data_IF_638739922489
#
_entry.id   IF_638739922489
#
_cell.length_a   1.000
_cell.length_b   1.000
_cell.length_c   1.000
_cell.angle_alpha   90.00
_cell.angle_beta   90.00
_cell.angle_gamma   90.00
#
_symmetry.space_group_name_H-M   'P 1'
#
loop_
_entity.id
_entity.type
_entity.pdbx_description
1 polymer ?
#
# COMPACT_ATOMS: atom_id res chain seq x y z
N UNK A 1 10.50 19.82 18.14
CA UNK A 1 8.76 19.74 17.18
C UNK A 1 9.62 18.27 16.08
N UNK A 2 9.03 17.09 16.99
CA UNK A 2 9.71 15.99 16.37
C UNK A 2 8.84 15.86 15.39
N UNK A 3 8.95 15.92 13.68
CA UNK A 3 8.23 15.73 12.56
C UNK A 3 7.71 14.07 13.17
N UNK A 4 6.67 13.72 13.33
CA UNK A 4 6.09 12.78 13.18
C UNK A 4 6.36 12.46 12.00
N UNK A 5 6.28 10.89 11.27
CA UNK A 5 6.76 10.69 9.91
C UNK A 5 5.11 9.67 9.89
N UNK A 6 4.13 9.67 9.76
CA UNK A 6 3.37 9.06 9.84
C UNK A 6 3.48 8.26 8.36
N UNK A 7 4.29 7.29 8.41
CA UNK A 7 4.31 6.08 7.15
C UNK A 7 3.56 5.62 6.77
N UNK A 8 2.49 5.47 5.87
CA UNK A 8 1.71 4.42 5.61
C UNK A 8 2.48 3.00 5.07
N UNK A 9 2.02 1.61 5.22
CA UNK A 9 2.51 0.46 4.91
C UNK A 9 1.23 0.08 4.83
N UNK A 10 1.78 -1.06 3.88
CA UNK A 10 0.97 -1.95 2.97
C UNK A 10 0.10 -2.91 3.88
N UNK A 11 -1.48 -2.83 3.66
CA UNK A 11 -2.16 -4.26 5.15
C UNK A 11 -1.83 -5.15 4.38
N UNK A 12 -1.32 -5.56 3.24
CA UNK A 12 -1.22 -7.26 2.90
C UNK A 12 -0.24 -6.95 1.63
N UNK A 13 0.50 -8.04 0.99
CA UNK A 13 1.28 -8.71 -0.02
C UNK A 13 0.61 -8.49 -0.64
N UNK A 14 0.65 -7.73 -2.33
CA UNK A 14 -0.25 -7.29 -3.71
C UNK A 14 0.49 -6.50 -4.48
N UNK A 15 0.01 -6.46 -5.49
CA UNK A 15 0.46 -5.43 -6.78
C UNK A 15 0.14 -4.57 -6.99
N UNK A 16 0.40 -3.26 -6.75
CA UNK A 16 -0.28 -2.01 -7.26
C UNK A 16 -0.53 -2.16 -8.27
N UNK A 17 -1.65 -1.04 -8.53
CA UNK A 17 -2.65 -1.37 -10.18
C UNK A 17 -2.48 0.10 -10.42
N UNK A 18 -2.58 0.96 -9.63
CA UNK A 18 -2.54 2.60 -9.65
C UNK A 18 -2.51 3.34 -8.32
N UNK A 19 -1.80 4.61 -8.95
CA UNK A 19 -1.45 5.82 -7.96
C UNK A 19 -2.18 7.30 -8.06
N UNK A 20 -2.74 7.39 -7.28
CA UNK A 20 -3.63 8.78 -7.19
C UNK A 20 -3.50 9.61 -6.27
N UNK A 21 -1.95 9.97 -6.03
CA UNK A 21 -1.47 11.05 -5.46
C UNK A 21 0.18 11.66 -6.06
N UNK A 22 0.58 12.71 -5.98
CA UNK A 22 1.87 13.16 -6.16
C UNK A 22 2.88 13.70 -4.92
N UNK A 23 3.91 13.74 -4.81
CA UNK A 23 4.77 14.28 -3.80
C UNK A 23 4.21 15.57 -3.62
N UNK A 24 3.91 15.89 -2.35
CA UNK A 24 3.63 17.19 -1.98
C UNK A 24 2.38 17.51 -1.95
N UNK A 25 1.24 17.18 -2.70
CA UNK A 25 -0.45 17.16 -2.32
C UNK A 25 -0.45 16.92 -1.08
N UNK A 26 -1.61 17.71 -0.98
CA UNK A 26 -2.28 17.51 0.39
C UNK A 26 -3.51 16.56 0.39
N UNK A 27 -3.35 15.79 1.16
CA UNK A 27 -4.57 14.83 1.23
C UNK A 27 -5.70 15.24 2.29
N UNK A 28 -6.87 14.66 2.24
CA UNK A 28 -8.06 14.49 2.87
C UNK A 28 -8.20 13.16 3.82
N UNK A 29 -8.33 12.81 5.36
CA UNK A 29 -8.65 11.79 5.59
C UNK A 29 -10.00 11.35 4.71
N UNK A 30 -9.82 9.84 4.56
CA UNK A 30 -10.84 8.79 3.52
C UNK A 30 -9.98 8.94 2.07
N UNK A 31 -9.14 10.25 1.55
CA UNK A 31 -8.67 9.79 -0.02
C UNK A 31 -7.70 8.44 -0.01
N UNK A 32 -8.18 8.28 -1.03
CA UNK A 32 -7.71 6.64 -1.90
C UNK A 32 -6.46 7.40 -2.54
N UNK A 33 -5.32 6.36 -1.95
CA UNK A 33 -4.07 6.43 -2.29
C UNK A 33 -3.21 5.75 -3.45
N UNK A 34 -3.59 4.76 -3.20
CA UNK A 34 -3.21 3.65 -3.58
C UNK A 34 -4.37 2.50 -4.01
N UNK A 35 -3.98 2.02 -5.06
CA UNK A 35 -5.28 0.51 -5.16
C UNK A 35 -4.23 -0.69 -5.38
N UNK A 36 -3.90 -1.63 -4.36
CA UNK A 36 -3.41 -2.78 -4.45
C UNK A 36 -4.23 -4.50 -4.78
N UNK A 37 -3.76 -5.23 -5.55
CA UNK A 37 -4.55 -6.17 -5.62
C UNK A 37 -3.73 -7.35 -4.86
N UNK A 38 -4.52 -8.21 -3.95
CA UNK A 38 -3.94 -8.69 -3.20
C UNK A 38 -3.37 -10.16 -4.21
N UNK A 39 -2.04 -10.51 -4.09
CA UNK A 39 -1.63 -12.03 -4.46
C UNK A 39 -2.14 -12.39 -4.09
N UNK A 40 -2.83 -13.68 -4.84
CA UNK A 40 -3.66 -15.04 -4.70
C UNK A 40 -2.78 -15.78 -4.13
N UNK A 41 -2.42 -16.07 -3.09
CA UNK A 41 -1.92 -17.38 -1.99
C UNK A 41 -2.15 -18.43 -2.72
N UNK A 42 -0.76 -18.57 -4.02
CA UNK A 42 -0.07 -19.55 -4.58
C UNK A 42 0.28 -20.14 -3.22
N UNK A 43 -0.50 -21.55 -2.45
CA UNK A 43 -0.07 -22.79 -1.55
C UNK A 43 1.31 -23.31 -2.79
N UNK A 44 2.18 -22.86 -2.02
CA UNK A 44 3.52 -23.27 -2.92
C UNK A 44 3.97 -23.68 -1.33
N UNK A 45 2.93 -24.85 -1.00
CA UNK A 45 3.28 -25.66 0.44
C UNK A 45 4.50 -26.45 -0.12
N UNK A 46 5.55 -27.07 0.54
CA UNK A 46 6.61 -27.57 -0.12
C UNK A 46 6.92 -28.55 -1.19
N UNK A 47 8.66 -28.03 -1.50
CA UNK A 47 8.97 -29.04 -2.70
C UNK A 47 9.71 -29.82 -1.74
N UNK A 48 10.33 -30.81 -0.72
CA UNK A 48 11.52 -31.73 -0.46
C UNK A 48 12.77 -31.62 -1.14
#
# INVERSE_FOLDING_TARGET
MTHVIDAIESPFDGLVSAFFFEPGELVTDGTILVEVEPLEPTETEGKA
#
